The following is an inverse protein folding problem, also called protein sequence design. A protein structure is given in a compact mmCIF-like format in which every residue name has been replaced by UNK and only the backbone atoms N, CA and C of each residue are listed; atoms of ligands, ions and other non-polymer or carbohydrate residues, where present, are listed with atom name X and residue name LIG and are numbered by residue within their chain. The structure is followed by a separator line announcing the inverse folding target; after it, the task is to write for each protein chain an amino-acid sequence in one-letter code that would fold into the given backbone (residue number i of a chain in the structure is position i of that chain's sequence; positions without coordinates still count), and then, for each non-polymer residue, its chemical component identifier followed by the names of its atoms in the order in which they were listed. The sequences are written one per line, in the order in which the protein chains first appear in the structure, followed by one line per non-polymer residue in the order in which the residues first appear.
data_IF_688629106765
#
_entry.id   IF_688629106765
#
_cell.length_a   1.000
_cell.length_b   1.000
_cell.length_c   1.000
_cell.angle_alpha   90.00
_cell.angle_beta   90.00
_cell.angle_gamma   90.00
#
_symmetry.space_group_name_H-M   'P 1'
#
loop_
_entity.id
_entity.type
_entity.pdbx_description
1 polymer ?
#
# COMPACT_ATOMS: atom_id res chain seq x y z
N UNK A 1 -71.45 15.37 -48.45
CA UNK A 1 -70.44 14.30 -47.61
C UNK A 1 -69.27 15.05 -46.96
N UNK A 2 -69.25 15.38 -45.99
CA UNK A 2 -67.74 16.21 -45.59
C UNK A 2 -66.84 15.34 -44.62
N UNK A 3 -65.90 15.03 -44.86
CA UNK A 3 -65.11 14.42 -44.00
C UNK A 3 -64.09 14.89 -43.18
N UNK A 4 -64.17 15.00 -41.76
CA UNK A 4 -63.25 16.04 -41.14
C UNK A 4 -62.43 15.41 -40.67
N UNK A 5 -60.96 16.24 -40.66
CA UNK A 5 -59.80 15.40 -40.68
C UNK A 5 -59.48 15.34 -38.83
N UNK A 6 -58.99 13.84 -38.54
CA UNK A 6 -59.38 13.82 -36.94
C UNK A 6 -57.83 14.54 -36.64
N UNK A 7 -57.87 15.30 -35.79
CA UNK A 7 -56.82 16.23 -34.93
C UNK A 7 -55.79 15.59 -34.14
N UNK A 8 -54.71 15.25 -34.89
CA UNK A 8 -53.53 14.29 -34.33
C UNK A 8 -53.23 15.19 -32.96
N UNK A 9 -53.58 14.97 -31.83
CA UNK A 9 -53.20 15.29 -30.58
C UNK A 9 -51.26 15.26 -30.64
N UNK A 10 -50.42 16.15 -30.35
CA UNK A 10 -49.06 16.23 -30.13
C UNK A 10 -48.97 15.94 -28.36
N UNK A 11 -48.70 14.85 -28.26
CA UNK A 11 -48.08 14.53 -26.48
C UNK A 11 -47.13 15.32 -26.57
N UNK A 12 -46.60 16.28 -26.13
CA UNK A 12 -45.22 16.94 -25.67
C UNK A 12 -45.06 16.61 -24.22
N UNK A 13 -44.78 15.51 -23.60
CA UNK A 13 -44.09 15.22 -22.44
C UNK A 13 -42.56 16.17 -22.45
N UNK A 14 -42.71 17.19 -21.83
CA UNK A 14 -41.38 17.79 -21.29
C UNK A 14 -41.26 17.19 -19.94
N UNK A 15 -41.05 16.17 -19.66
CA UNK A 15 -40.52 15.76 -18.51
C UNK A 15 -38.84 15.64 -17.93
N UNK A 16 -39.03 17.56 -17.40
CA UNK A 16 -38.13 18.01 -17.20
C UNK A 16 -37.76 17.59 -15.81
N UNK A 17 -36.52 17.34 -15.05
CA UNK A 17 -36.18 17.47 -13.66
C UNK A 17 -36.47 18.71 -12.87
N UNK A 18 -37.70 18.51 -11.78
CA UNK A 18 -37.76 19.59 -10.83
C UNK A 18 -36.49 20.24 -10.69
N UNK A 19 -36.88 21.80 -10.30
CA UNK A 19 -35.45 22.27 -9.79
C UNK A 19 -35.02 22.05 -7.93
N UNK A 20 -36.07 21.05 -7.12
CA UNK A 20 -36.53 20.50 -5.99
C UNK A 20 -35.25 19.48 -5.79
N UNK A 21 -36.12 18.86 -7.32
CA UNK A 21 -35.34 17.61 -7.53
C UNK A 21 -33.28 17.98 -7.61
N UNK A 22 -33.44 18.72 -8.29
CA UNK A 22 -31.86 18.91 -8.25
C UNK A 22 -30.95 19.36 -6.96
N UNK A 23 -31.93 20.38 -6.30
CA UNK A 23 -31.54 20.60 -4.70
C UNK A 23 -31.08 19.48 -4.09
N UNK A 24 -32.15 18.77 -3.83
CA UNK A 24 -32.29 17.35 -3.05
C UNK A 24 -30.30 16.38 -3.59
N UNK A 25 -30.60 16.18 -4.80
CA UNK A 25 -29.10 15.95 -5.48
C UNK A 25 -27.75 15.96 -4.98
N UNK A 26 -27.85 17.90 -4.79
CA UNK A 26 -26.29 18.18 -4.85
C UNK A 26 -26.33 18.28 -3.24
N UNK A 27 -27.66 17.77 -2.05
CA UNK A 27 -27.49 17.79 -0.73
C UNK A 27 -26.84 16.54 -0.84
N UNK A 28 -27.24 15.02 -1.11
CA UNK A 28 -26.99 14.05 -1.48
C UNK A 28 -25.39 13.72 -1.70
N UNK A 29 -25.16 14.61 -2.86
CA UNK A 29 -24.00 14.66 -3.42
C UNK A 29 -22.72 15.31 -2.44
N UNK A 30 -23.24 16.19 -1.77
CA UNK A 30 -22.41 17.08 -0.14
C UNK A 30 -22.21 16.25 0.41
N UNK A 31 -23.22 15.28 1.32
CA UNK A 31 -23.33 14.47 2.10
C UNK A 31 -21.80 13.06 1.60
N UNK A 32 -22.49 12.55 0.42
CA UNK A 32 -21.67 11.34 0.18
C UNK A 32 -19.87 11.59 0.32
N UNK A 33 -19.64 13.03 -0.51
CA UNK A 33 -18.25 13.56 -0.47
C UNK A 33 -17.68 13.62 0.97
N UNK A 34 -18.13 14.46 1.94
CA UNK A 34 -17.75 13.95 3.44
C UNK A 34 -17.43 13.04 4.03
N UNK A 35 -18.31 12.05 3.40
CA UNK A 35 -17.91 10.74 4.33
C UNK A 35 -16.83 10.13 3.32
N UNK A 36 -16.57 10.09 2.43
CA UNK A 36 -15.67 9.63 1.45
C UNK A 36 -14.50 10.34 1.78
N UNK A 37 -13.98 11.32 2.08
CA UNK A 37 -13.22 12.02 2.44
C UNK A 37 -12.38 11.72 3.64
N UNK A 38 -12.91 11.40 4.91
CA UNK A 38 -12.67 10.78 6.03
C UNK A 38 -12.63 9.78 5.99
N UNK A 39 -12.89 8.57 5.24
CA UNK A 39 -12.36 7.16 5.29
C UNK A 39 -11.04 7.46 4.52
N UNK A 40 -10.98 7.99 3.70
CA UNK A 40 -9.38 7.65 2.76
C UNK A 40 -8.42 8.43 3.68
N UNK A 41 -8.94 9.16 4.26
CA UNK A 41 -7.68 10.19 5.11
C UNK A 41 -7.21 9.01 6.47
N UNK A 42 -8.61 8.46 7.07
CA UNK A 42 -7.69 7.47 8.05
C UNK A 42 -7.39 6.28 7.37
N UNK A 43 -7.81 5.66 6.68
CA UNK A 43 -7.07 4.14 6.21
C UNK A 43 -5.57 4.30 5.93
N UNK A 44 -5.27 5.51 5.30
CA UNK A 44 -3.80 5.49 5.34
C UNK A 44 -2.54 5.14 6.07
N UNK A 45 -3.13 6.05 7.51
CA UNK A 45 -2.20 5.17 8.72
C UNK A 45 -1.87 4.02 8.99
N UNK A 46 -2.78 3.00 9.04
CA UNK A 46 -2.41 1.69 9.32
C UNK A 46 -2.08 1.06 7.97
N UNK A 47 -2.28 1.04 6.98
CA UNK A 47 -1.94 0.49 5.94
C UNK A 47 -0.08 1.06 5.28
N UNK A 48 0.01 2.02 5.93
CA UNK A 48 1.60 2.84 5.69
C UNK A 48 2.27 1.48 6.99
N UNK A 49 1.79 1.37 8.16
CA UNK A 49 2.29 1.02 8.79
C UNK A 49 2.91 -0.73 8.19
N UNK A 50 1.33 -1.24 7.97
CA UNK A 50 1.15 -2.71 7.78
C UNK A 50 2.44 -2.80 6.41
N UNK A 51 2.37 -1.69 5.61
CA UNK A 51 3.08 -2.26 4.25
C UNK A 51 4.61 -2.40 5.25
N UNK A 52 5.13 -1.33 5.87
CA UNK A 52 6.36 -1.60 6.57
C UNK A 52 7.10 -2.57 7.08
N UNK A 53 6.12 -3.10 7.56
CA UNK A 53 6.48 -4.49 9.17
C UNK A 53 6.45 -5.45 7.69
N UNK A 54 5.15 -5.60 6.73
CA UNK A 54 5.54 -6.57 5.43
C UNK A 54 6.89 -6.34 5.08
N UNK A 55 7.10 -5.59 4.38
CA UNK A 55 8.58 -5.44 3.67
C UNK A 55 9.54 -5.54 4.38
N UNK A 56 10.01 -5.44 5.75
CA UNK A 56 10.25 -6.26 6.81
C UNK A 56 10.83 -7.33 6.70
N UNK A 57 9.51 -7.94 6.94
CA UNK A 57 9.25 -9.40 7.53
C UNK A 57 9.48 -10.23 5.98
N UNK A 58 9.53 -9.72 4.52
CA UNK A 58 10.12 -9.85 3.11
C UNK A 58 11.36 -10.26 3.26
N UNK A 59 11.87 -9.40 3.73
CA UNK A 59 13.88 -9.07 3.85
C UNK A 59 14.49 -10.03 4.49
N UNK A 60 13.71 -10.21 5.61
CA UNK A 60 14.31 -11.38 6.57
C UNK A 60 13.47 -12.92 6.15
N UNK A 61 12.76 -13.03 5.11
CA UNK A 61 12.88 -14.44 4.45
C UNK A 61 13.46 -14.78 3.68
N UNK A 62 13.92 -13.42 2.72
CA UNK A 62 14.58 -13.51 1.42
C UNK A 62 16.40 -13.72 2.32
N UNK A 63 16.30 -13.28 3.52
CA UNK A 63 17.63 -13.25 4.28
C UNK A 63 18.01 -15.08 4.18
N UNK A 64 16.90 -14.93 4.71
CA UNK A 64 16.85 -16.51 5.48
C UNK A 64 16.95 -17.39 4.02
N UNK A 65 16.34 -17.10 2.82
CA UNK A 65 16.20 -18.34 1.60
C UNK A 65 17.50 -17.99 1.35
N UNK A 66 18.61 -17.04 1.06
CA UNK A 66 19.27 -16.58 0.32
C UNK A 66 20.58 -17.51 1.46
N UNK A 67 20.88 -17.46 2.66
CA UNK A 67 21.65 -18.12 3.43
C UNK A 67 21.73 -19.57 3.26
N UNK A 68 20.55 -19.75 3.02
CA UNK A 68 20.05 -21.49 3.00
C UNK A 68 20.76 -22.37 1.40
N UNK A 69 20.20 -20.75 0.85
CA UNK A 69 20.19 -21.68 -0.65
C UNK A 69 22.14 -21.45 -0.65
N UNK A 70 22.72 -20.61 -0.29
CA UNK A 70 23.98 -20.74 -0.08
C UNK A 70 24.89 -21.37 0.79
N UNK A 71 23.98 -22.23 1.44
CA UNK A 71 24.84 -22.80 2.67
C UNK A 71 26.17 -21.65 3.24
N UNK A 72 25.38 -20.75 3.75
CA UNK A 72 26.51 -19.87 4.39
C UNK A 72 26.96 -20.15 5.68
N UNK A 73 28.24 -20.31 5.38
CA UNK A 73 29.03 -21.25 7.06
C UNK A 73 29.88 -19.88 7.56
N UNK A 74 29.90 -19.14 7.13
CA UNK A 74 30.84 -17.80 7.69
C UNK A 74 30.05 -16.39 7.68
N UNK A 75 29.85 -15.98 8.81
CA UNK A 75 29.47 -14.38 8.81
C UNK A 75 29.57 -13.43 7.51
N UNK A 76 30.35 -13.50 6.66
CA UNK A 76 30.41 -12.98 5.72
C UNK A 76 30.00 -13.17 4.00
N UNK A 77 29.66 -14.73 4.45
CA UNK A 77 28.72 -15.12 3.12
C UNK A 77 26.99 -15.17 3.88
N UNK A 78 27.07 -14.67 4.88
CA UNK A 78 25.66 -14.81 5.73
C UNK A 78 24.85 -13.25 5.10
N UNK A 79 23.65 -13.83 4.40
CA UNK A 79 22.61 -12.52 4.04
C UNK A 79 22.21 -12.03 5.66
N UNK A 80 22.55 -10.83 5.58
CA UNK A 80 21.86 -9.74 6.91
C UNK A 80 20.91 -8.64 6.47
N UNK A 81 20.29 -8.58 7.99
CA UNK A 81 19.47 -6.96 8.06
C UNK A 81 20.33 -6.80 9.30
N UNK A 82 20.34 -5.13 9.32
CA UNK A 82 21.19 -4.95 10.33
C UNK A 82 20.18 -3.95 10.53
N UNK A 83 19.69 -3.75 11.53
CA UNK A 83 18.70 -2.06 12.15
C UNK A 83 20.02 -1.53 13.14
N UNK A 84 20.07 -0.12 12.27
CA UNK A 84 21.22 0.87 12.44
C UNK A 84 20.40 1.98 13.63
N UNK A 85 19.41 2.21 13.32
CA UNK A 85 18.62 2.81 14.65
C UNK A 85 16.99 2.78 14.43
N UNK A 86 16.23 3.71 15.41
CA UNK A 86 15.08 4.08 15.02
C UNK A 86 14.10 3.98 13.69
N UNK A 87 15.21 4.16 13.04
CA UNK A 87 14.17 4.71 11.55
C UNK A 87 14.63 3.96 10.79
N UNK A 88 16.11 3.42 10.58
CA UNK A 88 16.86 2.77 9.17
C UNK A 88 17.08 1.16 9.44
N UNK A 89 17.04 0.52 8.54
CA UNK A 89 17.77 -0.51 8.32
C UNK A 89 18.36 -0.72 7.55
N UNK A 90 19.52 -1.97 7.67
CA UNK A 90 19.93 -2.19 5.88
C UNK A 90 20.19 -3.36 6.07
N UNK A 91 19.83 -3.74 4.83
CA UNK A 91 19.57 -5.41 4.05
C UNK A 91 20.90 -5.78 3.25
N UNK A 92 21.77 -6.54 3.01
CA UNK A 92 22.57 -7.27 2.70
C UNK A 92 21.87 -8.71 2.12
N UNK A 93 21.14 -9.14 0.71
CA UNK A 93 20.98 -10.26 0.21
C UNK A 93 21.69 -10.24 -1.14
N UNK A 94 21.76 -11.30 -1.75
CA UNK A 94 21.75 -11.53 -3.43
C UNK A 94 20.16 -11.39 -4.23
N UNK A 95 20.31 -9.78 -4.55
CA UNK A 95 18.84 -9.73 -5.24
C UNK A 95 19.03 -10.14 -6.36
N UNK A 96 20.20 -10.59 -7.22
CA UNK A 96 20.41 -10.56 -8.57
C UNK A 96 20.26 -11.97 -8.83
N UNK A 97 20.36 -12.89 -7.66
CA UNK A 97 20.64 -14.46 -7.73
C UNK A 97 21.67 -14.65 -8.08
N UNK A 98 22.95 -14.11 -8.43
CA UNK A 98 24.45 -14.25 -8.87
C UNK A 98 25.36 -15.03 -7.91
N UNK A 99 24.74 -15.04 -6.31
CA UNK A 99 25.19 -16.28 -5.64
C UNK A 99 26.70 -15.51 -4.54
N UNK A 100 26.74 -13.89 -4.99
CA UNK A 100 27.14 -12.98 -4.10
C UNK A 100 26.29 -12.23 -3.08
N UNK A 101 27.13 -11.80 -2.04
CA UNK A 101 26.21 -10.56 -1.49
C UNK A 101 26.17 -9.63 -2.30
N UNK A 102 25.19 -8.74 -2.63
CA UNK A 102 25.09 -7.66 -2.82
C UNK A 102 25.75 -6.25 -1.76
N UNK A 103 25.77 -5.20 -2.74
CA UNK A 103 26.27 -3.90 -1.65
C UNK A 103 24.81 -3.43 -0.22
N UNK A 104 24.95 -3.53 0.53
CA UNK A 104 23.88 -2.98 1.91
C UNK A 104 22.56 -1.88 0.83
N UNK A 105 21.92 -2.53 1.06
CA UNK A 105 20.62 -1.41 0.92
C UNK A 105 19.88 -1.10 2.10
N UNK A 106 20.40 0.33 2.20
CA UNK A 106 19.87 1.14 3.35
C UNK A 106 17.72 1.55 3.32
N UNK A 107 17.18 0.88 3.91
CA UNK A 107 15.80 1.00 3.86
C UNK A 107 15.50 2.14 5.06
N UNK A 108 14.77 3.43 4.84
CA UNK A 108 14.07 4.50 5.75
C UNK A 108 12.83 3.98 5.73
N UNK A 109 12.48 3.98 7.54
CA UNK A 109 10.95 4.25 7.73
C UNK A 109 10.60 5.87 7.93
N UNK A 110 11.08 6.70 7.64
CA UNK A 110 10.74 8.09 7.68
C UNK A 110 9.29 8.34 6.97
N UNK A 111 8.10 8.85 7.76
CA UNK A 111 6.70 8.44 7.34
C UNK A 111 6.11 7.50 7.32
N UNK A 112 6.58 6.09 7.89
CA UNK A 112 5.95 4.96 8.15
C UNK A 112 5.05 4.61 9.10
N UNK A 113 5.28 5.30 9.91
CA UNK A 113 4.80 6.09 11.10
C UNK A 113 5.28 4.40 12.42
N UNK A 114 6.10 3.78 11.67
CA UNK A 114 7.01 2.92 12.36
C UNK A 114 8.48 3.41 12.94
N UNK A 115 8.76 2.90 14.32
CA UNK A 115 9.83 3.07 14.78
C UNK A 115 10.25 1.59 15.68
N UNK A 116 11.39 1.19 15.07
CA UNK A 116 12.00 -0.03 16.09
C UNK A 116 12.18 0.55 17.19
N UNK A 117 12.51 -0.64 18.42
CA UNK A 117 13.10 -0.18 19.52
C UNK A 117 14.50 -0.77 19.51
N UNK A 118 15.26 -0.22 20.30
CA UNK A 118 16.79 -0.70 20.68
C UNK A 118 16.52 -1.61 21.35
N UNK A 119 17.85 -1.92 21.71
CA UNK A 119 19.15 -1.10 21.32
C UNK A 119 19.89 -1.30 20.04
N UNK A 120 20.83 -0.58 19.70
CA UNK A 120 20.86 -0.60 17.83
C UNK A 120 22.76 -0.04 18.26
N UNK A 121 23.35 -0.39 17.11
CA UNK A 121 22.66 -1.07 16.10
C UNK A 121 22.92 -2.93 16.44
N UNK A 122 21.96 -3.53 15.79
CA UNK A 122 21.56 -4.69 15.61
C UNK A 122 21.76 -5.67 14.60
N UNK A 123 22.30 -7.01 13.89
CA UNK A 123 22.80 -7.31 13.28
C UNK A 123 22.20 -9.13 13.27
N UNK A 124 21.08 -9.21 12.28
CA UNK A 124 20.51 -10.23 11.92
C UNK A 124 21.13 -11.31 11.19
N UNK A 125 21.69 -12.69 10.97
CA UNK A 125 22.33 -13.49 10.31
C UNK A 125 21.58 -14.65 10.42
N UNK A 126 21.45 -15.65 9.33
CA UNK A 126 20.73 -16.55 9.11
C UNK A 126 22.00 -17.80 8.80
N UNK A 127 22.40 -18.48 9.87
CA UNK A 127 23.08 -19.80 9.96
C UNK A 127 22.36 -21.20 8.76
N UNK A 128 23.01 -21.77 8.58
CA UNK A 128 22.30 -23.26 7.89
C UNK A 128 23.02 -24.46 8.95
N UNK A 129 23.52 -24.38 9.87
CA UNK A 129 24.00 -25.23 11.04
C UNK A 129 22.76 -25.49 12.06
N UNK A 130 22.23 -26.40 11.75
CA UNK A 130 21.04 -27.06 12.73
C UNK A 130 21.81 -28.10 12.99
#
# INVERSE_FOLDING_TARGET
MSIHPASARKITSSQGFSTIELLMIVVIILIVITYTLTTVVRGQKPALRANAARQLVNYFEQARNDSVRRRANAASQMAQVTILNEKYYSVMLDANGDGALDTPLVINLNGQRVSLNGPFPRTFMFDDND
#
